data_IF_570321241752
#
_entry.id   IF_570321241752
#
_cell.length_a   1.000
_cell.length_b   1.000
_cell.length_c   1.000
_cell.angle_alpha   90.00
_cell.angle_beta   90.00
_cell.angle_gamma   90.00
#
_symmetry.space_group_name_H-M   'P 1'
#
loop_
_entity.id
_entity.type
_entity.pdbx_description
1 polymer ?
#
# COMPACT_ATOMS: atom_id res chain seq x y z
N UNK A 1 1.80 -23.86 5.03
CA UNK A 1 1.74 -23.20 6.35
C UNK A 1 1.49 -22.88 7.29
N UNK A 2 1.35 -22.99 8.13
CA UNK A 2 0.76 -22.71 9.68
C UNK A 2 0.85 -21.28 9.90
N UNK A 3 0.12 -20.34 9.99
CA UNK A 3 0.23 -18.78 10.17
C UNK A 3 1.18 -18.84 11.60
N UNK A 4 -0.18 -19.34 12.87
CA UNK A 4 0.39 -19.65 13.43
C UNK A 4 1.78 -19.81 14.47
N UNK A 5 2.15 -20.14 13.79
CA UNK A 5 3.97 -20.89 14.38
C UNK A 5 4.77 -19.92 13.54
N UNK A 6 4.88 -18.55 13.16
CA UNK A 6 5.40 -17.62 13.25
C UNK A 6 4.75 -16.42 14.24
N UNK A 7 4.44 -16.53 15.23
CA UNK A 7 3.03 -15.45 15.66
C UNK A 7 3.75 -15.74 16.87
N UNK A 8 4.34 -14.64 17.60
CA UNK A 8 4.85 -14.32 19.24
C UNK A 8 4.01 -14.63 19.99
N UNK A 9 4.46 -15.33 21.42
CA UNK A 9 3.44 -15.70 22.15
C UNK A 9 1.90 -14.43 22.83
N UNK A 10 2.74 -13.31 22.63
CA UNK A 10 1.37 -12.43 22.57
C UNK A 10 0.29 -12.12 21.44
N UNK A 11 0.77 -12.41 20.08
CA UNK A 11 -0.02 -12.18 19.09
C UNK A 11 -0.62 -13.93 19.22
N UNK A 12 -0.21 -14.81 19.84
CA UNK A 12 -0.93 -15.69 19.71
C UNK A 12 -2.00 -15.78 20.96
N UNK A 13 -1.65 -15.32 21.78
CA UNK A 13 -2.77 -14.84 23.03
C UNK A 13 -3.82 -14.38 22.20
N UNK A 14 -3.72 -12.87 21.81
CA UNK A 14 -4.58 -12.33 20.89
C UNK A 14 -5.22 -12.72 20.01
N UNK A 15 -4.90 -13.86 19.57
CA UNK A 15 -5.60 -14.82 18.07
C UNK A 15 -6.52 -15.82 19.08
N UNK A 16 -6.40 -16.09 20.00
CA UNK A 16 -7.21 -17.37 21.10
C UNK A 16 -8.37 -16.52 21.45
N UNK A 17 -7.94 -15.28 22.07
CA UNK A 17 -9.08 -14.02 22.37
C UNK A 17 -9.67 -14.08 21.51
N UNK A 18 -9.43 -13.76 20.14
CA UNK A 18 -10.20 -13.45 19.25
C UNK A 18 -11.10 -14.85 18.46
N UNK A 19 -10.91 -15.88 18.52
CA UNK A 19 -11.24 -17.09 18.49
C UNK A 19 -12.52 -17.40 19.62
N UNK A 20 -12.09 -16.99 20.53
CA UNK A 20 -13.28 -17.82 22.08
C UNK A 20 -14.31 -16.35 21.61
N UNK A 21 -14.19 -15.77 21.04
CA UNK A 21 -15.26 -13.99 20.87
C UNK A 21 -15.95 -14.80 19.11
N UNK A 22 -15.36 -15.07 18.82
CA UNK A 22 -16.01 -15.34 17.14
C UNK A 22 -16.42 -16.52 17.40
N UNK A 23 -16.08 -17.67 18.33
CA UNK A 23 -17.12 -18.62 18.19
C UNK A 23 -18.06 -18.63 19.43
N UNK A 24 -17.89 -18.30 20.72
CA UNK A 24 -18.35 -18.10 21.67
C UNK A 24 -20.01 -17.22 21.42
N UNK A 25 -19.50 -15.70 20.81
CA UNK A 25 -20.44 -14.88 21.07
C UNK A 25 -21.13 -14.72 19.52
N UNK A 26 -20.96 -15.39 18.55
CA UNK A 26 -21.60 -15.38 17.17
C UNK A 26 -22.22 -16.88 17.35
N UNK A 27 -23.70 -16.60 16.17
CA UNK A 27 -23.94 -17.91 15.73
C UNK A 27 -23.41 -17.99 14.45
N UNK A 28 -23.75 -18.78 13.95
CA UNK A 28 -23.27 -20.01 12.96
C UNK A 28 -23.58 -19.00 11.70
N UNK A 29 -24.63 -18.29 11.55
CA UNK A 29 -24.90 -17.04 10.66
C UNK A 29 -24.20 -15.91 10.62
N UNK A 30 -24.08 -15.37 11.60
CA UNK A 30 -23.11 -14.39 11.64
C UNK A 30 -21.56 -14.45 11.24
N UNK A 31 -21.04 -15.85 11.47
CA UNK A 31 -19.98 -16.15 11.52
C UNK A 31 -19.67 -16.13 9.69
N UNK A 32 -20.87 -17.00 9.47
CA UNK A 32 -20.99 -17.03 7.70
C UNK A 32 -21.24 -15.73 7.06
N UNK A 33 -21.78 -14.73 7.55
CA UNK A 33 -22.01 -13.48 6.78
C UNK A 33 -20.54 -12.81 7.10
N UNK A 34 -19.70 -12.84 8.38
CA UNK A 34 -18.89 -12.10 8.65
C UNK A 34 -17.36 -13.00 7.03
N UNK A 35 -17.73 -13.78 7.41
CA UNK A 35 -16.40 -14.61 6.29
C UNK A 35 -17.18 -14.22 4.72
N UNK A 36 -17.68 -14.20 4.50
CA UNK A 36 -18.48 -13.43 3.24
C UNK A 36 -17.93 -12.22 3.30
N UNK A 37 -18.14 -11.23 4.04
CA UNK A 37 -18.42 -9.73 4.11
C UNK A 37 -16.61 -9.89 3.98
N UNK A 38 -15.71 -10.71 4.66
CA UNK A 38 -13.90 -10.81 4.36
C UNK A 38 -13.84 -10.74 2.97
N UNK A 39 -14.43 -12.11 2.43
CA UNK A 39 -14.99 -12.51 0.78
C UNK A 39 -14.72 -11.34 0.24
N UNK A 40 -15.56 -10.40 0.22
CA UNK A 40 -16.07 -9.23 -0.85
C UNK A 40 -14.75 -7.97 -0.67
N UNK A 41 -14.33 -7.79 0.71
CA UNK A 41 -12.97 -7.51 0.75
C UNK A 41 -11.93 -7.83 0.25
N UNK A 42 -11.28 -8.87 0.64
CA UNK A 42 -10.00 -9.55 -0.42
C UNK A 42 -10.68 -9.49 -1.72
N UNK A 43 -11.73 -10.16 -2.31
CA UNK A 43 -11.78 -9.97 -3.52
C UNK A 43 -11.74 -8.38 -4.32
N UNK A 44 -12.41 -7.54 -3.80
CA UNK A 44 -11.91 -5.97 -4.40
C UNK A 44 -11.01 -5.98 -4.19
N UNK A 45 -9.85 -6.11 -3.06
CA UNK A 45 -8.23 -5.26 -3.44
C UNK A 45 -7.73 -6.48 -3.88
N UNK A 46 -8.12 -7.75 -4.07
CA UNK A 46 -7.15 -8.14 -5.31
C UNK A 46 -7.61 -8.15 -7.49
N UNK A 47 -8.43 -7.76 -6.87
CA UNK A 47 -8.92 -7.09 -8.10
C UNK A 47 -8.21 -5.74 -8.84
N UNK A 48 -8.80 -4.72 -7.75
CA UNK A 48 -8.25 -3.42 -7.61
C UNK A 48 -6.23 -3.70 -7.97
N UNK A 49 -5.75 -4.13 -7.23
CA UNK A 49 -4.35 -4.38 -6.76
C UNK A 49 -4.18 -4.62 -8.38
N UNK A 50 -4.41 -5.97 -9.24
CA UNK A 50 -4.21 -6.47 -10.03
C UNK A 50 -4.41 -5.33 -11.34
N UNK A 51 -5.60 -4.36 -11.29
CA UNK A 51 -5.91 -3.23 -12.19
C UNK A 51 -5.07 -2.04 -12.08
N UNK A 52 -4.88 -1.86 -10.53
CA UNK A 52 -3.58 -0.63 -10.33
C UNK A 52 -2.60 -0.83 -10.63
N UNK A 53 -1.78 -1.92 -10.94
CA UNK A 53 -0.47 -2.58 -11.11
C UNK A 53 -0.71 -2.39 -12.77
N UNK A 54 -1.30 -2.93 -13.84
CA UNK A 54 -1.59 -3.16 -14.65
C UNK A 54 -1.53 -1.13 -15.08
N UNK A 55 -2.79 -0.54 -14.67
CA UNK A 55 -2.67 0.66 -15.09
C UNK A 55 -0.97 1.66 -14.56
N UNK A 56 -0.51 1.34 -13.40
CA UNK A 56 0.87 1.82 -12.86
C UNK A 56 1.69 1.56 -14.34
N UNK A 57 2.22 -0.03 -14.62
CA UNK A 57 3.16 -0.04 -15.96
C UNK A 57 2.32 0.66 -17.45
N UNK A 58 1.02 1.04 -17.44
CA UNK A 58 1.03 1.16 -19.03
C UNK A 58 1.13 2.88 -18.97
N UNK A 59 0.76 3.30 -17.50
CA UNK A 59 1.58 4.78 -17.28
C UNK A 59 3.15 5.32 -17.09
N UNK A 60 4.03 3.66 -16.99
CA UNK A 60 4.91 3.93 -16.72
C UNK A 60 5.49 3.93 -18.06
N UNK A 61 5.04 2.88 -19.22
CA UNK A 61 5.12 2.78 -20.04
C UNK A 61 5.11 4.31 -21.53
N UNK A 62 4.13 4.62 -20.74
CA UNK A 62 3.80 5.87 -21.56
C UNK A 62 4.35 7.28 -21.57
N UNK A 63 5.24 7.27 -19.91
CA UNK A 63 5.90 7.90 -19.35
C UNK A 63 7.70 8.22 -20.44
N UNK A 64 7.77 6.81 -20.26
CA UNK A 64 9.14 6.35 -21.57
C UNK A 64 8.96 7.42 -22.98
N UNK A 65 7.62 6.77 -23.50
CA UNK A 65 7.50 6.95 -24.92
C UNK A 65 7.63 8.60 -25.07
N UNK A 66 6.85 8.84 -23.79
CA UNK A 66 6.84 10.72 -24.08
C UNK A 66 8.74 11.03 -23.58
N UNK A 67 9.09 10.74 -22.84
CA UNK A 67 10.92 11.04 -22.45
C UNK A 67 11.45 10.54 -23.62
N UNK A 68 11.40 8.83 -24.56
CA UNK A 68 12.40 9.00 -25.97
C UNK A 68 11.51 10.33 -27.37
N UNK A 69 9.96 10.58 -26.88
CA UNK A 69 9.81 11.74 -28.17
C UNK A 69 10.25 13.05 -27.70
N UNK A 70 10.82 13.48 -26.49
CA UNK A 70 11.58 15.04 -25.57
C UNK A 70 12.61 14.52 -26.47
N UNK A 71 13.69 13.80 -25.82
CA UNK A 71 14.71 13.45 -26.28
C UNK A 71 15.49 13.40 -27.94
N UNK A 72 14.51 12.42 -28.72
CA UNK A 72 14.82 13.01 -30.04
C UNK A 72 14.26 14.15 -30.86
N UNK A 73 13.36 14.76 -30.11
CA UNK A 73 12.78 16.39 -30.57
C UNK A 73 14.39 17.43 -30.29
N UNK A 74 14.58 17.01 -28.81
CA UNK A 74 15.94 18.20 -28.75
C UNK A 74 17.31 17.94 -29.28
N UNK A 75 17.65 16.39 -29.85
CA UNK A 75 18.68 16.31 -30.70
C UNK A 75 18.69 16.40 -31.62
N UNK A 76 17.85 16.90 -32.27
CA UNK A 76 17.50 17.45 -33.27
C UNK A 76 16.90 19.14 -33.54
N UNK A 77 17.39 19.65 -32.09
CA UNK A 77 17.52 20.74 -31.96
C UNK A 77 18.62 21.20 -32.32
N UNK A 78 18.78 22.67 -32.86
CA UNK A 78 19.94 23.44 -33.03
C UNK A 78 21.09 23.40 -31.87
N UNK A 79 22.06 23.14 -31.65
CA UNK A 79 22.91 22.93 -30.43
C UNK A 79 23.72 24.21 -30.14
N UNK A 80 23.90 24.79 -28.87
CA UNK A 80 24.33 26.10 -28.83
C UNK A 80 25.59 25.66 -28.68
N UNK A 81 27.02 26.45 -29.43
CA UNK A 81 28.18 26.25 -29.46
C UNK A 81 29.19 27.26 -28.74
N UNK A 82 28.30 27.94 -28.45
CA UNK A 82 29.16 28.89 -27.52
C UNK A 82 28.12 29.84 -26.75
N UNK A 83 28.53 29.92 -25.36
CA UNK A 83 27.73 30.18 -24.21
C UNK A 83 28.99 31.65 -23.76
N UNK A 84 28.18 32.88 -24.14
CA UNK A 84 28.45 33.91 -23.27
C UNK A 84 28.75 34.28 -21.70
N UNK A 85 29.25 34.07 -21.41
CA UNK A 85 29.26 34.28 -19.82
C UNK A 85 29.20 36.05 -19.65
N UNK A 86 28.83 36.44 -18.07
CA UNK A 86 28.63 37.64 -17.74
C UNK A 86 30.07 38.58 -18.12
N UNK A 87 30.82 37.89 -17.99
CA UNK A 87 32.55 38.17 -17.83
C UNK A 87 32.84 38.84 -19.25
N UNK A 88 31.89 38.12 -19.80
CA UNK A 88 32.23 38.62 -21.64
C UNK A 88 33.25 37.40 -21.97
N UNK A 89 33.55 36.46 -21.61
CA UNK A 89 34.30 35.14 -21.51
C UNK A 89 33.34 34.36 -22.78
N UNK A 90 34.32 33.89 -23.72
CA UNK A 90 33.23 32.75 -24.62
C UNK A 90 33.74 31.05 -24.37
N UNK A 91 32.91 30.35 -23.63
CA UNK A 91 33.09 29.21 -23.63
C UNK A 91 32.50 28.49 -24.34
N UNK A 92 33.29 27.38 -25.41
CA UNK A 92 32.51 26.64 -26.61
C UNK A 92 32.21 25.00 -25.39
N UNK A 93 30.42 25.01 -25.67
CA UNK A 93 29.71 23.66 -24.70
C UNK A 93 30.47 22.60 -25.73
N UNK A 94 31.31 21.63 -25.01
CA UNK A 94 31.81 20.74 -25.32
C UNK A 94 30.33 19.49 -26.11
N UNK A 95 30.70 18.87 -27.05
CA UNK A 95 29.82 17.78 -27.78
C UNK A 95 29.14 17.15 -26.78
N UNK A 96 30.25 16.45 -25.66
CA UNK A 96 30.25 15.46 -24.56
C UNK A 96 29.15 15.61 -23.85
N UNK A 97 29.46 16.95 -23.29
CA UNK A 97 28.55 17.27 -22.01
C UNK A 97 26.92 17.59 -22.80
N UNK A 98 27.04 17.96 -23.43
CA UNK A 98 25.60 17.58 -24.32
C UNK A 98 25.26 16.22 -24.56
N UNK A 99 25.91 16.22 -25.29
CA UNK A 99 25.53 13.97 -25.70
C UNK A 99 25.16 13.15 -24.36
N UNK A 100 25.74 13.62 -23.28
CA UNK A 100 25.87 12.91 -21.84
C UNK A 100 24.59 13.34 -21.46
N UNK A 101 23.75 14.88 -21.50
CA UNK A 101 22.26 15.62 -20.64
C UNK A 101 21.53 14.75 -21.59
N UNK A 102 21.43 14.69 -22.76
CA UNK A 102 20.45 14.11 -23.65
C UNK A 102 20.55 12.86 -24.13
N UNK A 103 21.13 11.96 -22.96
CA UNK A 103 21.26 10.63 -23.45
C UNK A 103 19.94 9.47 -22.71
N UNK A 104 19.73 8.43 -23.52
CA UNK A 104 18.29 7.97 -22.86
C UNK A 104 19.14 7.29 -21.46
N UNK A 105 17.79 7.09 -20.42
CA UNK A 105 18.09 6.78 -18.92
C UNK A 105 18.65 5.48 -19.34
N UNK A 106 19.41 5.35 -18.35
CA UNK A 106 20.20 3.92 -18.18
C UNK A 106 19.24 2.94 -17.86
N UNK A 107 19.60 1.50 -18.18
CA UNK A 107 18.80 0.34 -17.24
C UNK A 107 18.24 0.20 -15.91
N UNK A 108 19.24 0.97 -15.01
CA UNK A 108 18.77 0.90 -14.19
C UNK A 108 17.81 2.15 -13.50
N UNK A 109 18.12 3.39 -13.95
CA UNK A 109 16.63 4.32 -14.00
C UNK A 109 15.26 3.85 -14.39
N UNK A 110 15.70 3.29 -15.53
CA UNK A 110 14.21 2.98 -16.59
C UNK A 110 13.62 1.51 -15.32
N UNK A 111 14.41 0.90 -15.02
CA UNK A 111 13.78 0.00 -14.06
C UNK A 111 12.91 0.56 -12.55
N UNK A 112 13.72 1.55 -12.09
CA UNK A 112 13.36 1.86 -10.82
C UNK A 112 12.33 2.68 -11.31
N UNK A 113 12.15 3.58 -12.18
CA UNK A 113 10.91 4.55 -12.62
C UNK A 113 9.56 3.42 -12.82
N UNK A 114 10.15 2.46 -13.05
CA UNK A 114 8.92 1.66 -13.39
C UNK A 114 8.27 0.70 -12.29
N UNK A 115 9.23 0.45 -11.77
CA UNK A 115 9.06 -0.18 -9.97
C UNK A 115 8.34 0.67 -9.28
N UNK A 116 8.55 1.80 -9.10
CA UNK A 116 8.22 3.08 -8.37
C UNK A 116 6.64 3.14 -9.05
N UNK A 117 6.13 3.93 -10.09
CA UNK A 117 5.48 3.68 -10.57
C UNK A 117 4.45 2.79 -11.00
N UNK A 118 4.50 2.01 -11.29
CA UNK A 118 3.71 0.51 -11.12
C UNK A 118 3.33 0.23 -9.34
N UNK A 119 4.43 0.06 -8.84
CA UNK A 119 3.97 0.12 -7.12
C UNK A 119 3.29 1.18 -6.37
N UNK A 120 3.02 2.05 -7.39
CA UNK A 120 2.42 3.71 -6.17
C UNK A 120 0.83 3.10 -7.03
N UNK A 121 0.91 2.56 -8.67
CA UNK A 121 -0.17 2.10 -8.89
C UNK A 121 -1.40 1.19 -8.17
N UNK A 122 -0.07 0.01 -7.45
CA UNK A 122 -0.81 -1.24 -6.69
C UNK A 122 -1.45 -0.33 -5.77
N UNK A 123 -0.57 0.62 -5.00
CA UNK A 123 -1.36 1.22 -3.71
C UNK A 123 -2.57 1.70 -4.16
N UNK A 124 -2.56 2.61 -4.79
CA UNK A 124 -3.95 3.39 -5.08
C UNK A 124 -4.90 2.67 -5.56
N UNK A 125 -4.70 1.35 -6.61
CA UNK A 125 -5.52 0.30 -6.94
C UNK A 125 -6.16 -0.31 -5.43
N UNK A 126 -5.42 -1.03 -5.27
CA UNK A 126 -5.43 -1.52 -3.82
C UNK A 126 -6.15 -0.92 -2.50
N UNK A 127 -6.18 0.99 -2.57
CA UNK A 127 -6.84 1.61 -1.33
C UNK A 127 -8.22 2.04 -1.82
N UNK A 128 -8.34 2.32 -3.26
CA UNK A 128 -10.21 2.58 -3.77
C UNK A 128 -11.00 1.05 -3.64
N UNK A 129 -9.94 -0.55 -4.12
CA UNK A 129 -10.26 -1.48 -4.06
C UNK A 129 -10.86 -1.62 -2.19
N UNK A 130 -9.87 -1.03 -1.79
CA UNK A 130 -10.18 -1.40 0.29
C UNK A 130 -11.87 -0.51 0.05
N UNK A 131 -11.74 0.16 -0.15
CA UNK A 131 -13.15 1.43 0.18
C UNK A 131 -14.15 0.63 -1.06
N UNK A 132 -14.36 0.38 -2.06
CA UNK A 132 -15.21 -0.52 -2.74
C UNK A 132 -15.62 -1.52 -2.00
N UNK A 133 -14.34 -2.32 -1.20
CA UNK A 133 -15.10 -3.84 -1.12
C UNK A 133 -15.34 -3.42 0.44
N UNK A 134 -15.37 -2.24 1.34
CA UNK A 134 -15.63 -2.31 2.79
C UNK A 134 -17.10 -1.68 2.21
N UNK A 135 -17.42 -1.04 1.70
CA UNK A 135 -18.36 -0.61 1.04
C UNK A 135 -19.64 -1.54 0.89
N UNK A 136 -19.20 -2.72 0.00
CA UNK A 136 -19.57 -3.97 -0.33
C UNK A 136 -19.79 -5.41 1.04
N UNK A 137 -18.84 -5.48 1.66
CA UNK A 137 -19.18 -6.12 2.85
C UNK A 137 -19.52 -5.04 3.71
N UNK A 138 -20.24 -4.58 4.52
CA UNK A 138 -21.28 -3.90 5.04
C UNK A 138 -22.77 -3.72 4.41
N UNK A 139 -22.49 -4.07 3.26
CA UNK A 139 -23.96 -4.67 2.68
C UNK A 139 -24.10 -5.41 2.82
N UNK A 140 -23.18 -6.48 3.15
CA UNK A 140 -23.78 -8.38 3.45
C UNK A 140 -23.85 -8.15 4.89
N UNK A 141 -22.65 -7.80 5.79
CA UNK A 141 -23.12 -7.76 7.25
C UNK A 141 -24.48 -6.99 7.80
N UNK A 142 -25.27 -6.20 7.05
CA UNK A 142 -25.90 -5.95 7.38
C UNK A 142 -27.14 -6.37 7.34
N UNK A 143 -27.13 -7.22 6.09
CA UNK A 143 -28.15 -8.13 5.56
C UNK A 143 -28.08 -9.28 6.08
N UNK A 144 -27.43 -10.05 6.25
CA UNK A 144 -26.94 -11.32 6.78
C UNK A 144 -26.72 -11.59 8.01
N UNK A 145 -26.15 -10.85 8.92
CA UNK A 145 -26.01 -11.01 10.28
C UNK A 145 -26.48 -10.32 11.71
N UNK A 146 -26.54 -11.12 12.76
CA UNK A 146 -27.63 -9.69 13.15
C UNK A 146 -26.39 -8.57 14.09
N UNK A 147 -26.36 -7.69 13.40
CA UNK A 147 -25.70 -6.62 14.07
C UNK A 147 -25.22 -5.87 14.75
N UNK A 148 -26.12 -6.35 15.79
CA UNK A 148 -26.34 -5.88 17.40
C UNK A 148 -25.32 -6.77 17.88
N UNK A 149 -25.24 -8.01 17.60
CA UNK A 149 -24.60 -9.22 18.50
C UNK A 149 -23.51 -9.07 17.88
N UNK A 150 -22.75 -8.93 16.62
CA UNK A 150 -21.42 -8.82 16.45
C UNK A 150 -21.02 -7.81 16.35
N UNK A 151 -21.29 -6.02 16.98
CA UNK A 151 -21.26 -5.35 17.76
C UNK A 151 -21.03 -5.54 19.36
N UNK A 152 -22.25 -6.24 19.89
CA UNK A 152 -21.53 -6.95 21.51
C UNK A 152 -20.44 -7.86 21.27
N UNK A 153 -20.19 -8.77 20.12
CA UNK A 153 -19.05 -9.62 20.35
C UNK A 153 -17.72 -8.79 20.26
N UNK A 154 -17.58 -7.64 19.40
CA UNK A 154 -16.39 -7.11 19.07
C UNK A 154 -16.25 -6.15 19.96
N UNK A 155 -16.99 -5.43 20.58
CA UNK A 155 -16.79 -4.55 22.37
C UNK A 155 -16.00 -5.47 22.93
N UNK A 156 -16.64 -6.49 23.38
CA UNK A 156 -16.60 -7.88 24.56
C UNK A 156 -14.65 -7.97 24.12
N UNK A 157 -14.49 -7.90 23.00
CA UNK A 157 -13.10 -8.63 22.53
C UNK A 157 -12.31 -7.23 22.53
N UNK A 158 -12.56 -6.03 22.49
CA UNK A 158 -11.63 -5.27 22.35
C UNK A 158 -11.61 -4.52 24.00
N UNK A 159 -12.79 -4.75 24.80
CA UNK A 159 -12.39 -4.77 26.47
C UNK A 159 -11.41 -5.49 26.57
N UNK A 160 -11.55 -7.10 26.54
CA UNK A 160 -10.27 -8.51 26.82
C UNK A 160 -9.17 -8.13 26.08
N UNK A 161 -9.01 -7.58 25.34
CA UNK A 161 -7.41 -6.67 24.88
C UNK A 161 -7.07 -5.92 25.99
N UNK A 162 -7.74 -4.91 25.84
CA UNK A 162 -7.26 -3.86 27.08
C UNK A 162 -7.11 -4.04 28.32
N UNK A 163 -7.74 -5.28 28.79
CA UNK A 163 -7.79 -5.57 30.14
C UNK A 163 -5.88 -6.09 30.25
N UNK A 164 -5.96 -7.12 28.59
CA UNK A 164 -4.26 -8.34 28.76
C UNK A 164 -3.39 -6.83 29.11
N UNK A 165 -4.20 -5.81 27.98
CA UNK A 165 -2.74 -4.52 27.80
C UNK A 165 -2.12 -3.92 29.07
N UNK A 166 -3.40 -3.79 29.75
CA UNK A 166 -3.16 -3.40 31.50
C UNK A 166 -2.39 -3.87 32.13
N UNK A 167 -2.82 -5.42 32.32
CA UNK A 167 -2.01 -6.40 32.50
C UNK A 167 0.01 -6.81 32.38
N UNK A 168 -0.36 -6.99 31.47
CA UNK A 168 1.10 -6.56 30.38
C UNK A 168 1.63 -5.49 31.39
N UNK A 169 1.12 -4.30 31.37
CA UNK A 169 1.78 -2.93 31.70
C UNK A 169 1.75 -2.93 33.08
N UNK A 170 1.06 -3.65 34.32
CA UNK A 170 1.46 -4.11 35.69
C UNK A 170 2.05 -4.81 35.62
N UNK A 171 2.87 -5.82 35.21
CA UNK A 171 3.67 -6.69 35.45
C UNK A 171 4.63 -6.29 34.94
N UNK A 172 4.80 -5.52 34.44
CA UNK A 172 6.37 -4.38 34.20
C UNK A 172 7.08 -5.14 32.66
N UNK A 173 6.57 -5.61 31.89
CA UNK A 173 7.09 -6.39 30.76
C UNK A 173 6.97 -4.55 29.79
N UNK A 174 7.89 -5.11 28.85
CA UNK A 174 8.45 -4.08 28.03
C UNK A 174 7.44 -3.78 26.51
N UNK A 175 6.92 -2.85 27.08
CA UNK A 175 5.65 -1.82 25.35
C UNK A 175 6.30 -2.08 24.42
N UNK A 176 5.75 -3.15 23.60
CA UNK A 176 6.01 -3.01 21.88
C UNK A 176 4.38 -2.47 22.08
N UNK A 177 4.37 -1.02 22.03
CA UNK A 177 3.84 -0.13 21.42
C UNK A 177 2.64 -0.75 20.13
N UNK A 178 1.23 -1.09 19.83
CA UNK A 178 0.57 -1.03 18.85
C UNK A 178 0.43 -0.17 18.14
N UNK A 179 1.61 0.44 17.12
CA UNK A 179 1.75 1.56 16.54
C UNK A 179 0.55 1.46 15.05
N UNK A 180 -0.56 1.76 14.83
CA UNK A 180 -0.77 2.47 14.06
C UNK A 180 -0.62 3.84 13.70
N UNK A 181 0.62 4.11 14.75
CA UNK A 181 0.81 5.87 14.96
C UNK A 181 1.84 6.07 14.97
N UNK A 182 3.23 5.16 14.24
CA UNK A 182 4.87 5.39 14.62
C UNK A 182 5.21 6.03 13.08
N UNK A 183 4.48 6.39 12.10
CA UNK A 183 4.46 6.61 10.53
C UNK A 183 4.30 8.16 10.39
N UNK A 184 4.09 8.81 11.33
CA UNK A 184 4.00 10.30 10.84
C UNK A 184 5.07 11.07 12.38
N UNK A 185 6.32 10.62 13.34
CA UNK A 185 7.12 11.54 13.57
C UNK A 185 8.14 12.00 12.97
N UNK A 186 8.53 13.65 12.73
CA UNK A 186 9.20 13.45 11.49
C UNK A 186 10.09 14.31 12.51
#
# INVERSE_FOLDING_TARGET
MDVRSRLNAKQQAYLDLAESHYSKDLEPSDREALKKAAGKVRNHVFVGGLVGSAVGLALAWRGRVGIHRALVTLRQAPKPVEIIMESGEHVQVSKEVYKRQFSEPGPLTTFLSTFIVSTFGLLVGTNVALLTGTSSAKKVVIQEANVERVKAAYRGFQIDILKKELEDLESGKPQQKFGWGGAFEL
#
